data_IF_880504867471
#
_entry.id   IF_880504867471
#
_cell.length_a   1.000
_cell.length_b   1.000
_cell.length_c   1.000
_cell.angle_alpha   90.00
_cell.angle_beta   90.00
_cell.angle_gamma   90.00
#
_symmetry.space_group_name_H-M   'P 1'
#
loop_
_entity.id
_entity.type
_entity.pdbx_description
1 polymer ?
#
# COMPACT_ATOMS: atom_id res chain seq x y z
N UNK A 1 37.17 -2.58 -30.45
CA UNK A 1 36.16 -3.03 -29.37
C UNK A 1 35.89 -1.55 -28.92
N UNK A 2 34.96 -1.43 -28.92
CA UNK A 2 34.32 -0.05 -28.70
C UNK A 2 33.03 -0.84 -27.32
N UNK A 3 34.17 -0.30 -26.00
CA UNK A 3 33.01 -1.16 -24.71
C UNK A 3 31.99 -0.20 -24.33
N UNK A 4 31.57 0.28 -25.25
CA UNK A 4 30.25 0.86 -25.25
C UNK A 4 29.15 0.34 -25.92
N UNK A 5 29.12 -0.69 -26.26
CA UNK A 5 28.33 -1.81 -26.71
C UNK A 5 28.01 -3.04 -26.87
N UNK A 6 29.03 -3.80 -26.08
CA UNK A 6 28.68 -5.00 -25.83
C UNK A 6 29.45 -5.38 -24.37
N UNK A 7 29.09 -6.01 -23.35
CA UNK A 7 29.88 -5.90 -22.15
C UNK A 7 29.69 -7.77 -21.82
N UNK A 8 30.30 -8.71 -21.78
CA UNK A 8 30.23 -9.84 -21.46
C UNK A 8 31.15 -10.20 -20.22
N UNK A 9 30.93 -10.89 -19.51
CA UNK A 9 31.63 -11.18 -18.29
C UNK A 9 31.33 -12.83 -17.52
N UNK A 10 32.33 -13.15 -16.73
CA UNK A 10 32.33 -14.53 -16.18
C UNK A 10 33.06 -13.97 -14.74
N UNK A 11 32.78 -13.73 -13.40
CA UNK A 11 32.96 -13.21 -12.48
C UNK A 11 32.83 -14.29 -11.43
N UNK A 12 33.66 -14.43 -10.51
CA UNK A 12 33.86 -15.50 -9.43
C UNK A 12 33.88 -13.88 -8.00
N UNK A 13 33.10 -14.07 -7.12
CA UNK A 13 33.12 -13.33 -6.17
C UNK A 13 33.56 -14.20 -4.85
N UNK A 14 34.72 -14.16 -4.99
CA UNK A 14 35.18 -14.48 -2.93
C UNK A 14 34.57 -13.56 -2.26
N UNK A 15 33.74 -13.81 -1.14
CA UNK A 15 33.59 -13.46 0.23
C UNK A 15 34.57 -13.69 1.34
N UNK A 16 35.42 -13.25 1.98
CA UNK A 16 36.15 -14.03 2.81
C UNK A 16 36.01 -12.98 4.17
N UNK A 17 35.49 -13.24 5.53
CA UNK A 17 35.44 -13.00 6.54
C UNK A 17 34.81 -10.92 6.20
N UNK A 18 34.24 -10.86 5.17
CA UNK A 18 33.31 -9.70 5.33
C UNK A 18 32.49 -9.51 6.77
N UNK A 19 33.00 -8.28 6.80
CA UNK A 19 32.15 -8.03 8.16
C UNK A 19 32.27 -6.19 7.96
N UNK A 20 30.83 -6.17 8.98
CA UNK A 20 29.88 -5.06 8.52
C UNK A 20 29.89 -3.87 9.05
N UNK A 21 30.45 -4.26 10.62
CA UNK A 21 30.21 -3.88 12.03
C UNK A 21 30.77 -2.69 12.18
N UNK A 22 30.95 -1.73 11.57
CA UNK A 22 31.33 -0.55 11.01
C UNK A 22 30.69 0.19 9.97
N UNK A 23 29.98 -0.09 9.08
CA UNK A 23 29.47 0.43 8.00
C UNK A 23 27.62 0.59 8.94
N UNK A 24 27.12 -0.63 9.32
CA UNK A 24 25.92 -1.01 10.15
C UNK A 24 26.01 -1.24 11.16
N UNK A 25 26.41 -0.86 12.05
CA UNK A 25 26.17 -0.89 13.70
C UNK A 25 25.03 -1.72 13.97
N UNK A 26 23.97 -1.72 13.94
CA UNK A 26 22.31 -1.80 14.52
C UNK A 26 22.23 -3.38 13.81
N UNK A 27 23.42 -3.94 12.56
CA UNK A 27 22.95 -4.86 11.77
C UNK A 27 24.27 -5.61 11.32
N UNK A 28 25.27 -5.67 12.28
CA UNK A 28 26.42 -6.36 11.91
C UNK A 28 26.50 -7.80 11.47
N UNK A 29 27.08 -8.05 10.18
CA UNK A 29 27.47 -9.29 9.59
C UNK A 29 28.45 -9.37 9.44
N UNK A 30 29.00 -10.97 9.74
CA UNK A 30 30.70 -11.58 8.61
C UNK A 30 29.69 -12.28 7.99
N UNK A 31 30.62 -12.42 6.70
CA UNK A 31 29.98 -13.08 6.05
C UNK A 31 31.11 -13.93 5.02
N UNK A 32 31.35 -14.97 3.99
CA UNK A 32 31.67 -15.56 3.53
C UNK A 32 30.89 -16.34 2.63
N UNK A 33 31.51 -16.69 1.09
CA UNK A 33 31.13 -17.56 0.39
C UNK A 33 31.49 -17.27 -0.89
N UNK A 34 30.87 -17.82 -2.01
CA UNK A 34 31.31 -17.72 -3.78
C UNK A 34 30.05 -17.49 -4.00
N UNK A 35 30.06 -16.76 -4.76
CA UNK A 35 28.97 -15.68 -6.07
C UNK A 35 29.66 -16.30 -7.55
N UNK A 36 29.23 -17.10 -8.58
CA UNK A 36 30.06 -17.18 -9.73
C UNK A 36 28.66 -17.00 -10.41
N UNK A 37 29.05 -15.51 -11.09
CA UNK A 37 28.23 -15.49 -12.40
C UNK A 37 28.60 -15.24 -13.78
N UNK A 38 27.90 -15.63 -14.89
CA UNK A 38 28.03 -15.35 -16.30
C UNK A 38 27.34 -14.64 -16.58
N UNK A 39 27.26 -13.51 -17.67
CA UNK A 39 26.82 -12.84 -18.44
C UNK A 39 26.97 -12.21 -19.57
N UNK A 40 26.10 -11.09 -20.09
CA UNK A 40 25.81 -10.45 -21.22
C UNK A 40 25.17 -9.32 -21.01
N UNK A 41 25.84 -7.88 -21.12
CA UNK A 41 24.68 -6.44 -21.64
C UNK A 41 25.27 -6.13 -23.08
N UNK A 42 23.86 -5.98 -24.19
CA UNK A 42 24.15 -5.70 -25.12
C UNK A 42 23.31 -5.00 -25.75
N UNK A 43 23.40 -3.74 -26.31
CA UNK A 43 22.12 -2.70 -26.96
C UNK A 43 21.06 -2.40 -25.67
N UNK A 44 21.72 -2.82 -24.59
CA UNK A 44 20.56 -2.17 -23.34
C UNK A 44 20.00 -3.86 -22.11
N UNK A 45 19.89 -5.16 -23.49
CA UNK A 45 19.96 -5.90 -23.22
C UNK A 45 20.54 -6.82 -22.24
N UNK A 46 20.51 -7.24 -20.90
CA UNK A 46 21.19 -8.43 -20.07
C UNK A 46 20.52 -9.62 -20.12
N UNK A 47 21.58 -10.29 -19.96
CA UNK A 47 21.29 -11.96 -19.28
C UNK A 47 22.28 -12.14 -18.37
N UNK A 48 22.21 -13.16 -17.14
CA UNK A 48 22.72 -13.11 -16.39
C UNK A 48 22.47 -14.79 -15.70
N UNK A 49 23.46 -15.46 -15.80
CA UNK A 49 23.54 -17.10 -14.56
C UNK A 49 24.36 -16.60 -13.57
N UNK A 50 23.72 -17.04 -12.80
CA UNK A 50 24.47 -17.54 -11.07
C UNK A 50 24.04 -19.01 -11.01
N UNK A 51 25.07 -19.68 -11.66
CA UNK A 51 25.44 -21.15 -11.22
C UNK A 51 25.91 -21.70 -9.98
N UNK A 52 26.68 -20.77 -9.37
CA UNK A 52 26.82 -20.99 -7.65
C UNK A 52 26.58 -19.59 -6.96
N UNK A 53 25.66 -19.60 -6.23
CA UNK A 53 25.23 -18.63 -5.11
C UNK A 53 25.78 -19.49 -3.28
N UNK A 54 26.60 -19.34 -3.16
CA UNK A 54 26.64 -19.56 -1.13
C UNK A 54 27.39 -18.79 -0.38
N UNK A 55 26.51 -18.39 0.17
CA UNK A 55 26.82 -17.43 1.15
C UNK A 55 26.65 -18.15 2.74
N UNK A 56 27.50 -17.96 3.47
CA UNK A 56 27.37 -18.68 4.71
C UNK A 56 27.86 -17.53 5.87
N UNK A 57 27.61 -17.51 7.36
CA UNK A 57 28.41 -16.65 8.16
C UNK A 57 26.89 -16.18 9.35
N UNK A 58 27.25 -14.88 9.47
CA UNK A 58 26.34 -14.78 10.86
C UNK A 58 26.13 -13.25 10.62
N UNK A 59 25.05 -13.21 10.87
CA UNK A 59 24.01 -11.61 10.98
C UNK A 59 23.66 -11.36 12.44
N UNK A 60 24.38 -10.91 13.09
CA UNK A 60 24.41 -10.45 14.87
C UNK A 60 24.84 -12.02 15.11
N UNK A 61 24.01 -12.69 15.99
CA UNK A 61 24.19 -14.37 16.52
C UNK A 61 23.69 -15.26 15.12
N UNK A 62 22.69 -15.05 14.29
CA UNK A 62 21.76 -15.82 13.24
C UNK A 62 22.75 -16.16 12.63
N UNK A 63 22.99 -17.68 12.14
CA UNK A 63 23.45 -18.08 11.21
C UNK A 63 22.98 -17.59 10.04
N UNK A 64 23.67 -17.27 8.73
CA UNK A 64 23.17 -17.26 7.33
C UNK A 64 23.55 -18.29 6.65
N UNK A 65 22.89 -18.35 6.10
CA UNK A 65 22.87 -19.84 4.92
C UNK A 65 22.00 -19.26 3.94
N UNK A 66 22.80 -18.65 2.60
CA UNK A 66 22.25 -18.54 1.30
C UNK A 66 22.72 -19.22 0.27
N UNK A 67 21.84 -20.57 -0.31
CA UNK A 67 22.21 -20.94 -1.00
C UNK A 67 21.28 -21.38 -2.77
N UNK A 68 21.81 -21.23 -4.21
CA UNK A 68 20.77 -21.26 -5.00
C UNK A 68 21.46 -21.23 -6.22
N UNK A 69 21.01 -21.45 -6.95
CA UNK A 69 21.45 -20.95 -8.68
C UNK A 69 20.23 -20.29 -9.24
N UNK A 70 20.11 -19.35 -10.21
CA UNK A 70 19.35 -18.38 -10.99
C UNK A 70 19.54 -18.01 -12.30
N UNK A 71 18.99 -17.89 -12.89
CA UNK A 71 19.25 -17.53 -14.58
C UNK A 71 18.42 -16.96 -14.75
N UNK A 72 18.74 -15.48 -15.93
CA UNK A 72 17.41 -14.60 -15.83
C UNK A 72 17.95 -13.45 -16.92
N UNK A 73 16.93 -12.62 -17.70
CA UNK A 73 17.27 -11.70 -18.32
C UNK A 73 16.51 -10.58 -18.45
N UNK A 74 16.63 -9.71 -19.31
CA UNK A 74 15.60 -8.55 -19.18
C UNK A 74 14.20 -8.49 -19.72
N UNK A 75 13.94 -9.68 -19.78
CA UNK A 75 12.37 -10.23 -20.43
C UNK A 75 11.72 -10.44 -19.83
N UNK A 76 12.58 -10.57 -18.20
CA UNK A 76 11.61 -11.10 -16.72
C UNK A 76 12.13 -12.64 -17.02
N UNK A 77 12.45 -12.94 -17.87
CA UNK A 77 12.76 -14.95 -17.85
C UNK A 77 13.68 -15.16 -17.06
N UNK A 78 13.05 -15.73 -16.21
CA UNK A 78 13.88 -16.59 -14.95
C UNK A 78 13.83 -18.09 -15.00
N UNK A 79 14.94 -18.78 -14.27
CA UNK A 79 14.84 -20.43 -13.91
C UNK A 79 15.51 -20.23 -12.55
N UNK A 80 14.53 -20.86 -12.11
CA UNK A 80 15.19 -20.79 -10.04
C UNK A 80 15.20 -22.23 -10.02
N UNK A 81 16.12 -23.18 -10.19
CA UNK A 81 15.80 -24.77 -9.81
C UNK A 81 15.96 -24.55 -8.31
N UNK A 82 16.30 -23.89 -7.32
CA UNK A 82 16.31 -23.50 -6.20
C UNK A 82 16.91 -22.28 -5.49
N UNK A 83 16.54 -21.32 -4.89
CA UNK A 83 16.94 -20.53 -4.28
C UNK A 83 16.49 -20.54 -2.47
N UNK A 84 17.50 -21.03 -1.70
CA UNK A 84 17.33 -20.64 -0.21
C UNK A 84 17.64 -20.05 0.50
N UNK A 85 17.34 -19.14 1.12
CA UNK A 85 17.30 -17.92 2.25
C UNK A 85 17.39 -18.95 3.56
N UNK A 86 18.00 -18.83 4.30
CA UNK A 86 18.21 -18.80 5.85
C UNK A 86 19.19 -18.10 6.76
N UNK A 87 18.58 -17.43 7.65
CA UNK A 87 18.53 -16.62 8.75
C UNK A 87 18.11 -17.11 10.19
N UNK A 88 19.13 -17.54 10.90
CA UNK A 88 19.10 -18.84 12.48
C UNK A 88 18.09 -19.39 12.04
N UNK A 89 16.61 -19.34 12.61
CA UNK A 89 16.06 -20.43 12.30
C UNK A 89 14.79 -19.99 11.25
N UNK A 90 14.60 -19.24 10.68
CA UNK A 90 13.86 -18.01 9.74
C UNK A 90 14.36 -18.77 8.26
N UNK A 91 13.32 -19.80 7.08
CA UNK A 91 13.72 -19.37 6.13
C UNK A 91 12.70 -19.23 5.15
N UNK A 92 13.45 -18.78 3.99
CA UNK A 92 12.42 -18.71 2.59
C UNK A 92 12.74 -19.67 1.51
N UNK A 93 12.22 -20.28 0.79
CA UNK A 93 12.56 -21.01 -0.34
C UNK A 93 11.81 -20.31 -1.60
N UNK A 94 12.88 -20.46 -2.41
CA UNK A 94 12.17 -19.88 -3.88
C UNK A 94 12.39 -20.71 -4.98
N UNK A 95 11.32 -20.92 -5.93
CA UNK A 95 12.27 -22.11 -6.99
C UNK A 95 10.95 -21.83 -8.30
N UNK A 96 11.29 -22.46 -9.45
CA UNK A 96 10.18 -22.57 -10.73
C UNK A 96 10.56 -21.80 -11.49
N UNK A 97 9.88 -21.12 -12.67
CA UNK A 97 10.08 -20.04 -13.67
C UNK A 97 9.44 -19.73 -13.87
N UNK A 98 9.85 -18.07 -14.60
CA UNK A 98 8.73 -16.84 -14.67
C UNK A 98 9.43 -16.80 -16.30
N UNK A 99 8.66 -17.00 -17.27
CA UNK A 99 8.46 -16.67 -18.38
C UNK A 99 7.38 -16.32 -19.14
N UNK A 100 7.77 -15.80 -20.64
CA UNK A 100 6.62 -15.37 -21.22
C UNK A 100 5.59 -16.29 -21.65
N UNK A 101 6.26 -17.74 -22.19
CA UNK A 101 5.21 -19.05 -22.22
C UNK A 101 4.81 -19.46 -21.25
N UNK A 102 5.18 -19.44 -19.99
CA UNK A 102 5.02 -20.53 -18.80
C UNK A 102 5.81 -19.79 -17.30
N UNK A 103 4.11 -19.29 -16.43
CA UNK A 103 4.48 -19.49 -15.19
C UNK A 103 4.75 -20.26 -14.18
N UNK A 104 5.48 -20.48 -13.59
CA UNK A 104 5.46 -22.15 -12.66
C UNK A 104 6.39 -21.40 -11.38
N UNK A 105 5.84 -20.37 -10.49
CA UNK A 105 6.71 -19.71 -9.36
C UNK A 105 5.96 -20.45 -7.83
N UNK A 106 7.21 -20.84 -7.54
CA UNK A 106 6.52 -21.37 -5.65
C UNK A 106 7.83 -20.50 -4.88
N UNK A 107 6.84 -19.93 -4.00
CA UNK A 107 7.20 -18.99 -2.95
C UNK A 107 7.12 -19.84 -1.48
N UNK A 108 8.02 -20.21 -0.38
CA UNK A 108 7.60 -20.07 0.60
C UNK A 108 8.39 -19.91 1.80
N UNK A 109 7.85 -19.47 2.81
CA UNK A 109 8.41 -18.79 4.29
C UNK A 109 7.77 -19.32 5.28
N UNK A 110 9.03 -20.03 5.72
CA UNK A 110 8.91 -20.64 7.38
C UNK A 110 10.03 -19.75 8.58
N UNK A 111 9.18 -18.86 9.09
CA UNK A 111 9.41 -18.18 10.08
C UNK A 111 9.49 -18.28 11.27
N UNK A 112 9.66 -18.85 12.29
CA UNK A 112 8.98 -19.26 13.48
C UNK A 112 9.69 -18.21 14.70
N UNK A 113 10.31 -17.67 14.35
CA UNK A 113 10.94 -16.32 15.12
C UNK A 113 11.72 -15.38 14.37
N UNK A 114 11.25 -14.31 14.10
CA UNK A 114 11.59 -13.09 13.21
C UNK A 114 12.75 -12.18 13.89
N UNK A 115 12.56 -12.59 15.37
CA UNK A 115 13.61 -12.06 16.36
C UNK A 115 14.96 -11.94 15.74
N UNK A 116 15.64 -10.99 16.00
CA UNK A 116 17.07 -10.77 15.38
C UNK A 116 17.55 -10.69 13.85
N UNK A 117 16.26 -11.30 13.05
CA UNK A 117 16.14 -11.22 11.81
C UNK A 117 16.47 -9.94 10.98
N UNK A 118 15.60 -8.81 11.59
CA UNK A 118 16.07 -7.63 11.09
C UNK A 118 15.66 -6.67 12.52
N UNK A 119 16.78 -5.60 12.80
CA UNK A 119 16.56 -4.24 13.93
C UNK A 119 15.04 -4.05 14.30
N UNK A 120 14.25 -4.19 15.53
CA UNK A 120 12.88 -4.30 16.01
C UNK A 120 11.83 -4.90 15.33
N UNK A 121 12.53 -6.22 14.16
CA UNK A 121 11.37 -7.52 13.50
C UNK A 121 11.49 -8.36 14.76
N UNK A 122 10.02 -8.91 14.62
CA UNK A 122 9.86 -10.38 15.85
C UNK A 122 8.74 -10.77 15.27
N UNK A 123 8.47 -11.26 16.04
CA UNK A 123 7.04 -12.62 15.65
C UNK A 123 7.59 -13.75 14.89
N UNK A 124 6.70 -14.35 14.08
CA UNK A 124 6.33 -15.13 13.23
C UNK A 124 5.71 -14.92 12.24
N UNK A 125 6.23 -15.76 10.93
CA UNK A 125 5.27 -15.89 9.73
C UNK A 125 5.39 -17.07 8.67
N UNK A 126 4.43 -17.98 8.55
CA UNK A 126 4.55 -18.82 7.73
C UNK A 126 3.54 -18.74 6.48
N UNK A 127 3.94 -19.05 5.08
CA UNK A 127 3.37 -19.08 3.84
C UNK A 127 3.60 -19.52 2.50
N UNK A 128 2.92 -19.49 1.45
CA UNK A 128 3.21 -19.86 0.44
C UNK A 128 2.13 -18.73 -0.60
N UNK A 129 3.58 -18.69 -1.63
CA UNK A 129 2.76 -18.64 -2.94
C UNK A 129 3.54 -18.75 -4.10
N UNK A 130 2.18 -18.93 -4.89
CA UNK A 130 2.13 -19.87 -5.90
C UNK A 130 1.94 -18.63 -7.01
N UNK A 131 2.79 -18.63 -8.45
CA UNK A 131 2.67 -17.99 -9.77
C UNK A 131 2.37 -19.02 -10.52
N UNK A 132 1.37 -19.21 -11.62
CA UNK A 132 0.84 -20.48 -12.73
C UNK A 132 0.82 -19.70 -13.80
N UNK A 133 0.48 -20.15 -14.95
CA UNK A 133 0.02 -19.97 -16.32
C UNK A 133 1.24 -19.10 -16.98
N UNK A 134 0.70 -18.06 -17.39
CA UNK A 134 1.93 -17.55 -18.87
C UNK A 134 1.42 -15.80 -18.19
N UNK A 135 1.94 -14.72 -18.95
CA UNK A 135 2.24 -13.36 -18.29
C UNK A 135 1.15 -12.71 -19.21
N UNK A 136 0.38 -13.28 -19.91
CA UNK A 136 -0.83 -12.59 -20.20
C UNK A 136 -2.06 -13.50 -19.28
N UNK A 137 -2.10 -14.73 -18.62
CA UNK A 137 -2.85 -14.99 -18.31
C UNK A 137 -2.29 -15.80 -16.91
N UNK A 138 -1.78 -14.77 -15.92
CA UNK A 138 -1.15 -15.25 -14.49
C UNK A 138 -2.10 -16.02 -14.00
N UNK A 139 -1.93 -17.07 -12.90
CA UNK A 139 -3.09 -17.51 -11.78
C UNK A 139 -1.90 -17.43 -10.52
N UNK A 140 -2.08 -16.40 -9.47
CA UNK A 140 -1.80 -15.85 -8.57
C UNK A 140 -2.79 -16.96 -6.86
N UNK A 141 -1.72 -17.54 -6.36
CA UNK A 141 -2.24 -18.28 -4.40
C UNK A 141 -1.76 -18.01 -4.06
N UNK A 142 -2.36 -17.55 -3.18
CA UNK A 142 -1.15 -17.18 -2.03
C UNK A 142 -2.43 -17.47 -0.60
N UNK A 143 -1.42 -18.06 0.61
CA UNK A 143 -1.71 -18.25 1.95
C UNK A 143 -0.42 -18.03 2.72
N UNK A 144 -1.13 -16.46 3.29
CA UNK A 144 0.29 -16.50 4.01
C UNK A 144 -0.74 -15.74 5.73
N UNK A 145 0.29 -16.57 6.79
CA UNK A 145 -0.20 -15.80 8.20
C UNK A 145 1.17 -15.77 9.03
N UNK A 146 0.86 -14.77 10.20
CA UNK A 146 2.00 -14.02 10.61
C UNK A 146 0.75 -13.82 12.13
N UNK A 147 1.85 -13.94 13.05
CA UNK A 147 1.24 -13.95 14.44
C UNK A 147 2.50 -13.40 15.47
N UNK A 148 2.01 -12.42 15.98
CA UNK A 148 3.01 -11.59 16.78
C UNK A 148 3.69 -10.75 16.28
N UNK A 149 3.88 -10.03 15.16
CA UNK A 149 4.52 -9.38 14.16
C UNK A 149 5.13 -8.33 15.18
N UNK A 150 5.80 -7.64 15.06
CA UNK A 150 6.61 -6.27 15.81
C UNK A 150 7.63 -5.86 14.77
N UNK A 151 7.60 -4.80 14.65
CA UNK A 151 8.61 -4.01 13.91
C UNK A 151 8.57 -2.72 14.56
N UNK A 152 9.62 -2.45 15.27
CA UNK A 152 9.74 -1.19 16.42
C UNK A 152 8.49 -0.86 17.43
N UNK A 153 7.66 0.16 17.24
CA UNK A 153 6.55 0.31 17.98
C UNK A 153 5.79 -0.23 17.60
N UNK A 154 5.05 -0.58 16.72
CA UNK A 154 4.31 -1.67 15.53
C UNK A 154 4.34 -2.98 16.15
N UNK A 155 2.80 -3.22 16.34
CA UNK A 155 2.81 -4.60 16.75
C UNK A 155 1.40 -5.25 16.11
N UNK A 156 1.08 -5.96 15.46
CA UNK A 156 -0.26 -7.05 14.86
C UNK A 156 0.25 -8.35 15.57
N UNK A 157 -1.30 -8.77 16.48
CA UNK A 157 -0.85 -9.96 16.90
C UNK A 157 -1.40 -11.13 15.89
N UNK A 158 -1.73 -10.72 14.44
CA UNK A 158 -2.20 -11.66 13.87
C UNK A 158 -2.47 -11.10 12.33
N UNK A 159 -2.07 -11.57 11.34
CA UNK A 159 -2.15 -11.65 9.75
C UNK A 159 -2.53 -12.89 9.27
N UNK A 160 -3.90 -12.44 8.70
CA UNK A 160 -4.02 -13.52 7.55
C UNK A 160 -4.29 -13.32 6.11
N UNK A 161 -3.63 -13.51 5.11
CA UNK A 161 -3.82 -13.13 4.00
C UNK A 161 -4.06 -14.82 2.89
N UNK A 162 -5.28 -14.72 2.58
CA UNK A 162 -5.46 -15.73 1.34
C UNK A 162 -6.40 -15.27 0.33
N UNK A 163 -5.25 -15.65 -1.07
CA UNK A 163 -6.17 -14.87 -2.29
C UNK A 163 -5.78 -16.08 -3.55
N UNK A 164 -6.71 -16.50 -4.56
CA UNK A 164 -6.51 -16.79 -5.48
C UNK A 164 -7.39 -16.19 -6.51
N UNK A 165 -5.98 -15.57 -7.35
CA UNK A 165 -6.71 -14.92 -8.99
C UNK A 165 -6.14 -15.41 -9.88
N UNK A 166 -7.00 -15.42 -11.11
CA UNK A 166 -6.90 -15.69 -11.56
C UNK A 166 -7.05 -14.76 -13.25
N UNK A 167 -6.38 -14.36 -13.99
CA UNK A 167 -6.40 -13.39 -15.40
C UNK A 167 -6.29 -14.38 -16.53
N UNK A 168 -7.03 -14.96 -16.69
CA UNK A 168 -7.39 -16.00 -17.91
C UNK A 168 -8.09 -15.18 -19.04
N UNK A 169 -9.33 -15.67 -19.32
CA UNK A 169 -10.21 -15.10 -20.53
C UNK A 169 -10.19 -13.79 -19.88
N UNK A 170 -10.84 -14.05 -18.64
CA UNK A 170 -11.43 -12.69 -17.63
C UNK A 170 -10.50 -12.78 -16.33
N UNK A 171 -10.18 -12.02 -15.98
CA UNK A 171 -9.71 -11.67 -14.22
C UNK A 171 -10.76 -11.93 -13.47
N UNK A 172 -10.62 -13.04 -12.31
CA UNK A 172 -11.49 -13.67 -11.89
C UNK A 172 -10.98 -13.84 -10.20
N UNK A 173 -11.55 -13.50 -9.23
CA UNK A 173 -10.82 -14.24 -8.39
C UNK A 173 -11.76 -13.74 -6.90
N UNK A 174 -10.71 -14.40 -5.65
CA UNK A 174 -10.61 -13.55 -4.43
C UNK A 174 -9.53 -13.36 -3.76
N UNK A 175 -10.01 -12.03 -2.92
CA UNK A 175 -8.86 -11.69 -1.52
C UNK A 175 -9.54 -11.69 -0.29
N UNK A 176 -8.78 -12.39 0.79
CA UNK A 176 -9.45 -12.20 1.87
C UNK A 176 -8.30 -11.68 2.41
N UNK A 177 -8.30 -10.60 3.20
CA UNK A 177 -6.93 -9.91 3.96
C UNK A 177 -7.79 -10.01 5.54
N UNK A 178 -7.31 -10.43 6.78
CA UNK A 178 -7.52 -10.27 8.12
C UNK A 178 -6.70 -9.44 8.93
N UNK A 179 -6.50 -9.02 9.29
CA UNK A 179 -5.46 -8.19 10.23
C UNK A 179 -5.88 -7.75 11.67
N UNK A 180 -5.60 -8.72 12.84
CA UNK A 180 -5.99 -8.28 14.02
C UNK A 180 -4.87 -7.73 15.39
N UNK A 181 -5.76 -6.73 15.87
CA UNK A 181 -5.09 -6.48 17.10
C UNK A 181 -3.52 -5.88 16.71
N UNK A 182 -3.99 -4.64 15.75
CA UNK A 182 -2.43 -3.53 15.69
C UNK A 182 -2.61 -2.22 16.27
N UNK A 183 -1.52 -2.45 16.67
CA UNK A 183 -0.97 -1.52 18.05
C UNK A 183 0.11 -0.26 17.65
N UNK A 184 0.44 0.61 17.59
CA UNK A 184 1.72 1.54 17.48
C UNK A 184 0.77 2.87 18.38
N UNK A 185 2.10 3.85 18.43
CA UNK A 185 1.27 4.97 19.13
C UNK A 185 0.15 5.63 18.55
N UNK A 186 -0.54 6.16 19.47
CA UNK A 186 -2.34 6.69 19.36
C UNK A 186 -2.81 5.49 18.28
N UNK A 187 -2.96 4.53 18.08
CA UNK A 187 -3.42 3.70 16.95
C UNK A 187 -3.66 2.41 17.72
N UNK A 188 -4.63 2.46 18.23
CA UNK A 188 -5.17 0.68 18.24
C UNK A 188 -5.99 0.08 17.62
N UNK A 189 -6.01 -0.67 16.34
CA UNK A 189 -6.68 -1.39 15.65
C UNK A 189 -6.72 -2.57 15.79
N UNK A 190 -8.18 -2.93 16.39
CA UNK A 190 -8.84 -4.52 16.92
C UNK A 190 -8.97 -5.88 15.32
N UNK A 191 -9.49 -5.18 14.15
CA UNK A 191 -9.69 -5.36 13.26
C UNK A 191 -9.52 -5.37 11.76
N UNK A 192 -9.28 -5.14 11.19
CA UNK A 192 -9.20 -5.06 9.77
C UNK A 192 -10.01 -6.33 9.06
N UNK A 193 -10.83 -5.84 8.29
CA UNK A 193 -10.96 -7.45 7.31
C UNK A 193 -11.03 -6.37 5.83
N UNK A 194 -10.47 -7.05 4.68
CA UNK A 194 -10.65 -6.74 3.54
C UNK A 194 -11.26 -7.81 2.49
N UNK A 195 -12.31 -8.11 2.20
CA UNK A 195 -12.89 -8.94 1.15
C UNK A 195 -13.24 -8.63 0.15
N UNK A 196 -12.53 -8.80 -1.39
CA UNK A 196 -12.42 -8.29 -2.63
C UNK A 196 -12.91 -10.10 -3.54
N UNK A 197 -13.80 -9.98 -4.21
CA UNK A 197 -13.92 -11.29 -4.79
C UNK A 197 -14.83 -10.61 -5.94
N UNK A 198 -15.25 -11.65 -6.91
CA UNK A 198 -15.81 -11.49 -8.30
C UNK A 198 -14.98 -11.74 -9.38
N UNK A 199 -15.37 -11.24 -11.30
CA UNK A 199 -14.24 -10.64 -11.84
C UNK A 199 -14.44 -9.76 -12.53
N UNK A 200 -13.40 -9.40 -13.32
CA UNK A 200 -13.72 -8.07 -14.17
C UNK A 200 -14.74 -7.54 -14.57
N UNK A 201 -15.64 -8.70 -15.00
CA UNK A 201 -16.63 -7.69 -15.23
C UNK A 201 -17.76 -7.34 -14.33
N UNK A 202 -17.44 -7.99 -12.73
CA UNK A 202 -18.75 -7.74 -12.15
C UNK A 202 -17.91 -7.98 -10.77
N UNK A 203 -17.26 -7.31 -10.14
CA UNK A 203 -16.35 -7.25 -8.54
C UNK A 203 -16.88 -6.40 -7.51
N UNK A 204 -16.66 -7.25 -6.40
CA UNK A 204 -17.48 -6.56 -4.94
C UNK A 204 -15.89 -6.49 -3.89
N UNK A 205 -15.66 -5.45 -3.48
CA UNK A 205 -14.44 -5.03 -2.41
C UNK A 205 -15.82 -4.87 -0.93
N UNK A 206 -15.26 -5.21 0.10
CA UNK A 206 -15.62 -4.95 1.26
C UNK A 206 -14.75 -4.75 2.27
N UNK A 207 -14.56 -3.57 2.87
CA UNK A 207 -13.15 -3.16 3.99
C UNK A 207 -13.99 -2.91 4.90
N UNK A 208 -13.38 -3.45 6.45
CA UNK A 208 -14.12 -3.10 7.33
C UNK A 208 -12.90 -2.76 8.35
N UNK A 209 -12.94 -1.49 8.86
CA UNK A 209 -12.26 -1.46 10.40
C UNK A 209 -12.49 -1.30 11.69
N UNK A 210 -11.97 -1.87 12.38
CA UNK A 210 -12.52 -1.62 13.91
C UNK A 210 -11.61 -1.35 15.18
N UNK A 211 -11.96 -0.20 15.83
CA UNK A 211 -10.72 0.56 16.63
C UNK A 211 -10.58 2.18 16.75
N UNK A 212 -9.41 2.53 17.18
CA UNK A 212 -9.15 3.96 17.25
C UNK A 212 -8.01 4.43 16.22
N UNK A 213 -7.34 5.58 15.82
CA UNK A 213 -8.35 6.35 16.03
C UNK A 213 -9.88 6.27 15.15
N UNK A 214 -9.69 5.33 13.83
CA UNK A 214 -10.70 5.71 13.08
C UNK A 214 -11.36 3.89 12.95
N UNK A 215 -12.60 4.12 13.18
CA UNK A 215 -13.37 2.99 12.51
C UNK A 215 -14.47 3.10 11.62
N UNK A 216 -14.85 1.78 11.04
CA UNK A 216 -15.63 2.12 9.79
C UNK A 216 -16.00 1.12 9.02
N UNK A 217 -15.97 1.52 7.58
CA UNK A 217 -16.42 0.33 6.67
C UNK A 217 -16.53 1.13 5.29
N UNK A 218 -16.31 0.73 4.43
CA UNK A 218 -16.93 0.51 2.99
C UNK A 218 -17.25 -0.33 2.01
N UNK A 219 -17.94 -0.08 0.97
CA UNK A 219 -18.30 -1.01 -0.18
C UNK A 219 -18.30 -0.53 -1.57
N UNK A 220 -17.17 -1.28 -2.27
CA UNK A 220 -17.40 -1.05 -3.92
C UNK A 220 -18.11 -2.40 -4.69
N UNK A 221 -18.51 -1.76 -5.37
CA UNK A 221 -18.80 -2.42 -6.76
C UNK A 221 -18.25 -2.14 -7.74
N UNK A 222 -18.22 -2.90 -8.68
CA UNK A 222 -17.34 -2.21 -10.15
C UNK A 222 -17.34 -3.48 -11.05
N UNK A 223 -17.24 -2.80 -12.49
CA UNK A 223 -17.16 -3.52 -13.91
C UNK A 223 -15.91 -3.17 -14.84
N UNK A 224 -14.74 -3.64 -15.59
CA UNK A 224 -14.06 -3.43 -15.93
C UNK A 224 -14.65 -3.82 -17.54
N UNK A 225 -14.51 -2.99 -18.77
CA UNK A 225 -14.41 -3.55 -20.06
C UNK A 225 -13.36 -3.27 -20.70
N UNK A 226 -12.45 -4.25 -20.91
CA UNK A 226 -11.20 -4.37 -21.59
C UNK A 226 -11.16 -3.85 -23.46
N UNK A 227 -11.93 -3.59 -24.19
CA UNK A 227 -12.46 -3.19 -24.86
C UNK A 227 -12.36 -1.63 -25.11
N UNK A 228 -12.70 -1.27 -24.33
CA UNK A 228 -13.20 0.03 -24.13
C UNK A 228 -11.43 0.73 -22.88
N UNK A 229 -11.33 -0.03 -22.35
CA UNK A 229 -10.42 0.15 -20.97
C UNK A 229 -10.83 1.04 -20.43
N UNK A 230 -12.19 0.93 -20.10
CA UNK A 230 -12.95 1.88 -19.26
C UNK A 230 -13.38 0.81 -17.64
N UNK A 231 -13.33 1.58 -16.10
CA UNK A 231 -13.94 0.62 -15.25
C UNK A 231 -14.72 1.76 -15.01
N UNK A 232 -16.42 0.72 -14.59
CA UNK A 232 -17.46 1.51 -14.10
C UNK A 232 -17.31 1.55 -12.09
N UNK A 233 -17.80 2.05 -11.50
CA UNK A 233 -17.98 1.22 -10.07
C UNK A 233 -19.03 2.11 -9.34
N UNK A 234 -19.23 1.47 -7.91
CA UNK A 234 -19.88 2.49 -7.08
C UNK A 234 -19.27 2.55 -5.75
N UNK A 235 -19.02 3.31 -5.43
CA UNK A 235 -18.61 3.28 -3.60
C UNK A 235 -19.88 3.54 -2.77
N UNK A 236 -20.31 2.52 -2.12
CA UNK A 236 -21.41 2.88 -1.28
C UNK A 236 -21.42 2.55 0.57
N UNK A 237 -22.64 2.60 1.47
CA UNK A 237 -22.30 2.63 2.49
C UNK A 237 -21.28 2.72 3.04
N UNK A 238 -20.65 3.76 2.70
CA UNK A 238 -19.37 4.36 3.65
C UNK A 238 -19.58 4.97 4.78
N UNK A 239 -18.69 4.56 5.74
CA UNK A 239 -19.02 5.40 7.08
C UNK A 239 -17.85 5.00 7.64
N UNK A 240 -17.00 6.47 8.62
CA UNK A 240 -16.28 6.24 9.19
C UNK A 240 -16.21 7.11 10.82
N UNK A 241 -16.29 6.29 11.71
CA UNK A 241 -15.91 7.19 12.55
C UNK A 241 -14.63 7.57 13.14
N UNK A 242 -13.99 8.96 13.17
CA UNK A 242 -12.91 9.74 13.11
C UNK A 242 -12.61 10.31 14.38
N UNK A 243 -11.73 10.77 15.05
CA UNK A 243 -11.29 12.10 16.02
C UNK A 243 -12.79 12.68 15.54
N UNK A 244 -12.34 13.65 14.84
CA UNK A 244 -13.63 14.25 15.08
C UNK A 244 -15.47 14.22 14.42
N UNK A 245 -15.68 13.38 14.78
CA UNK A 245 -16.83 12.62 14.62
C UNK A 245 -16.92 11.51 13.41
N UNK A 246 -18.18 11.03 13.57
CA UNK A 246 -18.30 10.16 12.03
C UNK A 246 -19.07 10.79 11.24
N UNK A 247 -18.40 10.51 9.99
CA UNK A 247 -18.34 10.75 8.82
C UNK A 247 -19.19 9.56 7.39
N UNK A 248 -20.53 9.70 7.17
CA UNK A 248 -20.99 9.16 6.01
C UNK A 248 -21.21 9.78 4.88
N UNK A 249 -21.39 9.24 3.64
CA UNK A 249 -21.91 9.04 2.65
C UNK A 249 -23.09 9.17 2.60
N UNK A 250 -24.52 10.06 2.25
CA UNK A 250 -25.69 10.47 1.95
C UNK A 250 -26.05 9.02 1.17
N UNK A 251 -25.22 8.97 0.13
CA UNK A 251 -26.03 8.05 -1.23
C UNK A 251 -24.59 7.39 -2.06
N UNK A 252 -24.66 6.92 -2.85
CA UNK A 252 -23.56 6.05 -3.81
C UNK A 252 -23.48 6.89 -4.45
N UNK A 253 -21.85 6.89 -4.36
CA UNK A 253 -21.16 7.60 -5.90
C UNK A 253 -20.86 6.45 -6.89
N UNK A 254 -21.36 6.92 -7.89
CA UNK A 254 -21.47 6.87 -9.52
C UNK A 254 -19.47 7.11 -9.54
N UNK A 255 -19.36 6.02 -10.45
CA UNK A 255 -17.35 6.13 -10.43
C UNK A 255 -17.02 6.28 -11.97
N UNK A 256 -16.28 6.31 -12.65
CA UNK A 256 -16.13 6.19 -13.98
C UNK A 256 -14.91 6.36 -14.36
N UNK A 257 -13.60 5.45 -14.34
CA UNK A 257 -12.44 5.77 -14.92
C UNK A 257 -12.30 5.14 -16.53
N UNK A 258 -11.95 6.03 -17.14
CA UNK A 258 -11.76 6.07 -18.76
C UNK A 258 -10.14 5.90 -18.91
N UNK A 259 -9.68 4.62 -19.05
CA UNK A 259 -8.21 4.75 -18.85
C UNK A 259 -7.26 5.33 -19.86
N UNK A 260 -7.79 5.59 -21.38
CA UNK A 260 -7.44 5.78 -22.90
C UNK A 260 -7.10 7.79 -22.39
N UNK A 261 -8.21 8.05 -21.37
CA UNK A 261 -8.26 9.64 -21.56
C UNK A 261 -7.13 9.77 -20.55
N UNK A 262 -6.91 8.73 -19.36
CA UNK A 262 -6.47 8.67 -17.85
C UNK A 262 -6.92 10.04 -17.14
N UNK A 263 -8.40 9.69 -16.93
CA UNK A 263 -9.66 10.64 -16.20
C UNK A 263 -10.75 9.54 -15.15
N UNK A 264 -11.06 10.28 -14.35
CA UNK A 264 -11.99 9.43 -13.69
C UNK A 264 -13.08 10.48 -13.44
N UNK A 265 -14.42 9.95 -13.73
CA UNK A 265 -15.42 10.85 -13.22
C UNK A 265 -15.80 10.34 -11.70
N UNK A 266 -16.23 11.63 -11.18
CA UNK A 266 -16.62 11.17 -9.64
C UNK A 266 -18.42 11.80 -9.34
N UNK A 267 -19.25 10.75 -9.38
CA UNK A 267 -20.44 11.15 -9.00
C UNK A 267 -20.83 12.58 -8.10
N UNK A 268 -21.84 13.25 -8.55
CA UNK A 268 -22.33 13.96 -7.35
C UNK A 268 -22.74 13.70 -5.75
N UNK A 269 -21.84 13.77 -4.79
CA UNK A 269 -21.98 13.16 -3.42
C UNK A 269 -21.74 14.12 -2.19
N UNK A 270 -22.39 13.75 -1.00
CA UNK A 270 -22.40 14.59 0.25
C UNK A 270 -21.68 13.50 0.94
N UNK A 271 -21.05 14.23 2.08
CA UNK A 271 -20.22 13.60 3.21
C UNK A 271 -21.45 14.29 4.44
N UNK A 272 -21.64 13.24 5.42
CA UNK A 272 -22.04 13.94 6.76
C UNK A 272 -21.59 13.82 7.87
N UNK A 273 -21.46 14.86 8.78
CA UNK A 273 -21.14 14.93 10.00
C UNK A 273 -21.79 15.42 10.92
N UNK A 274 -21.59 15.02 12.17
CA UNK A 274 -22.85 16.02 13.37
C UNK A 274 -22.42 17.31 13.61
N UNK A 275 -21.04 18.00 12.79
CA UNK A 275 -20.75 19.36 12.81
C UNK A 275 -20.51 19.68 11.74
N UNK A 276 -20.58 18.87 10.10
CA UNK A 276 -20.35 18.97 9.28
C UNK A 276 -21.14 18.74 8.43
N UNK A 277 -21.36 19.66 6.71
CA UNK A 277 -21.79 19.02 5.90
C UNK A 277 -21.29 19.24 4.56
N UNK A 278 -20.62 18.61 3.50
CA UNK A 278 -19.65 18.48 1.93
C UNK A 278 -20.30 17.96 1.17
N UNK A 279 -20.85 18.90 0.55
CA UNK A 279 -21.04 18.46 -0.83
C UNK A 279 -21.12 18.63 -2.19
N UNK A 280 -20.20 17.84 -2.84
CA UNK A 280 -20.02 18.08 -4.36
C UNK A 280 -21.05 17.66 -5.62
N UNK A 281 -21.83 19.04 -5.40
CA UNK A 281 -23.05 19.25 -6.49
C UNK A 281 -23.33 18.95 -7.86
N UNK A 282 -21.98 18.28 -8.65
CA UNK A 282 -21.90 18.38 -9.90
C UNK A 282 -20.56 17.29 -10.02
N UNK A 283 -20.74 16.39 -11.09
CA UNK A 283 -19.98 15.64 -11.21
C UNK A 283 -18.37 15.96 -11.55
N UNK A 284 -17.51 15.49 -10.64
CA UNK A 284 -15.99 15.81 -10.90
C UNK A 284 -15.23 15.12 -12.40
N UNK A 285 -14.42 15.41 -13.18
CA UNK A 285 -13.45 15.16 -14.11
C UNK A 285 -12.53 15.22 -14.07
N UNK A 286 -12.07 14.53 -13.53
CA UNK A 286 -10.34 14.52 -12.71
C UNK A 286 -9.21 13.83 -13.97
N UNK A 287 -8.50 14.64 -13.98
CA UNK A 287 -6.94 13.99 -14.74
C UNK A 287 -5.79 15.14 -14.64
N UNK A 288 -4.96 14.94 -15.40
CA UNK A 288 -4.02 15.99 -15.49
C UNK A 288 -4.69 16.95 -15.31
N UNK A 289 -6.17 17.66 -16.01
CA UNK A 289 -6.50 18.76 -15.60
C UNK A 289 -7.89 18.50 -15.24
N UNK A 290 -8.53 19.43 -14.01
CA UNK A 290 -10.20 18.89 -13.78
C UNK A 290 -10.56 20.18 -13.37
N UNK A 291 -11.76 20.23 -12.94
CA UNK A 291 -12.28 21.10 -12.08
C UNK A 291 -13.54 20.30 -11.11
N UNK A 292 -13.62 20.82 -9.99
CA UNK A 292 -14.50 20.41 -8.51
C UNK A 292 -14.83 21.72 -8.09
N UNK A 293 -16.62 21.20 -8.18
CA UNK A 293 -17.24 22.45 -7.01
C UNK A 293 -17.57 21.65 -5.67
N UNK A 294 -17.19 22.76 -4.80
CA UNK A 294 -17.44 21.72 -3.38
C UNK A 294 -18.37 22.61 -2.83
N UNK A 295 -18.95 22.29 -2.10
CA UNK A 295 -20.07 23.25 -1.27
C UNK A 295 -20.35 23.00 0.19
N UNK A 296 -19.28 23.92 1.43
CA UNK A 296 -19.59 23.60 1.96
C UNK A 296 -21.07 23.96 3.07
N UNK A 297 -21.98 23.16 2.89
CA UNK A 297 -23.06 23.67 3.50
C UNK A 297 -23.21 24.09 5.02
N UNK A 298 -22.64 23.29 6.01
CA UNK A 298 -22.38 23.54 7.22
C UNK A 298 -20.98 23.06 7.47
N UNK A 299 -20.36 23.61 8.76
CA UNK A 299 -18.94 23.40 9.67
C UNK A 299 -19.21 24.19 10.66
N UNK A 300 -19.56 23.28 12.32
CA UNK A 300 -19.12 23.82 13.32
C UNK A 300 -18.03 23.83 13.72
N UNK A 301 -17.82 24.92 14.18
CA UNK A 301 -16.54 24.99 15.36
C UNK A 301 -16.22 24.34 16.03
N UNK A 302 -16.90 23.27 16.49
CA UNK A 302 -17.28 22.25 18.11
C UNK A 302 -16.61 21.12 17.14
N UNK A 303 -16.00 20.68 15.56
CA UNK A 303 -15.38 19.87 15.30
C UNK A 303 -13.87 19.88 15.17
N UNK A 304 -13.47 21.18 15.89
CA UNK A 304 -12.34 21.18 15.64
C UNK A 304 -11.64 21.27 17.02
N UNK A 305 -12.34 20.96 17.87
CA UNK A 305 -11.99 21.24 20.25
C UNK A 305 -11.08 19.41 19.69
N UNK A 306 -11.04 18.65 19.39
CA UNK A 306 -9.81 17.89 19.29
C UNK A 306 -8.48 18.32 19.04
N UNK A 307 -8.39 19.45 18.42
CA UNK A 307 -6.76 19.93 18.00
C UNK A 307 -6.88 21.47 18.40
N UNK A 308 -7.47 21.76 19.61
CA UNK A 308 -7.33 22.86 20.10
C UNK A 308 -7.17 22.86 21.86
N UNK A 309 -6.18 23.69 21.91
CA UNK A 309 -5.72 23.60 23.43
C UNK A 309 -7.25 23.81 24.34
N UNK A 310 -7.07 23.24 25.41
CA UNK A 310 -8.02 23.57 26.31
C UNK A 310 -8.06 25.01 26.64
N UNK A 311 -7.22 25.80 26.98
CA UNK A 311 -6.97 27.10 26.79
C UNK A 311 -8.01 28.02 26.15
N UNK A 312 -7.98 27.34 23.81
CA UNK A 312 -8.85 27.81 23.55
C UNK A 312 -10.42 27.04 23.07
N UNK A 313 -10.88 28.10 22.91
CA UNK A 313 -12.70 27.73 22.67
C UNK A 313 -12.87 28.39 21.45
N UNK A 314 -13.75 27.68 20.54
CA UNK A 314 -14.23 28.51 18.79
C UNK A 314 -15.56 27.85 19.24
N UNK A 315 -16.18 28.84 18.75
CA UNK A 315 -17.74 28.53 19.05
C UNK A 315 -18.07 28.98 17.12
N UNK A 316 -19.32 29.11 16.28
CA UNK A 316 -19.75 29.29 15.49
C UNK A 316 -19.91 28.20 14.25
N UNK A 317 -20.78 28.77 12.98
CA UNK A 317 -20.95 27.99 12.08
C UNK A 317 -20.25 28.60 10.82
N UNK A 318 -19.64 27.74 10.08
CA UNK A 318 -19.45 28.40 8.49
C UNK A 318 -20.14 27.55 7.89
N UNK A 319 -20.72 28.35 6.36
CA UNK A 319 -20.55 27.71 5.49
C UNK A 319 -19.60 28.07 4.15
N UNK A 320 -20.00 27.71 2.94
CA UNK A 320 -18.87 28.05 1.93
C UNK A 320 -19.09 27.12 0.73
N UNK A 321 -18.78 27.90 -0.56
CA UNK A 321 -18.62 27.56 -1.39
C UNK A 321 -17.08 27.44 -2.25
N UNK A 322 -16.13 26.59 -2.86
CA UNK A 322 -15.50 26.35 -2.83
C UNK A 322 -15.59 26.08 -4.79
N UNK A 323 -14.53 27.27 -5.81
CA UNK A 323 -14.50 26.62 -7.08
C UNK A 323 -13.62 26.44 -7.45
N UNK A 324 -12.88 25.12 -7.89
CA UNK A 324 -11.77 24.82 -8.36
C UNK A 324 -11.05 24.47 -9.48
N UNK A 325 -10.50 24.58 -10.17
CA UNK A 325 -9.53 24.18 -11.35
C UNK A 325 -7.94 23.87 -11.26
N UNK A 326 -7.73 23.08 -12.25
CA UNK A 326 -6.40 22.89 -12.03
C UNK A 326 -5.95 22.43 -13.67
N UNK A 327 -4.59 22.02 -14.01
CA UNK A 327 -3.65 21.52 -15.08
C UNK A 327 -2.96 21.55 -14.89
N UNK A 328 -2.13 19.96 -14.72
CA UNK A 328 -0.76 20.19 -14.34
C UNK A 328 -0.30 19.61 -14.96
N UNK A 329 -0.51 20.11 -16.98
CA UNK A 329 0.13 20.26 -17.76
C UNK A 329 0.69 22.02 -18.29
N UNK A 330 0.17 22.31 -17.31
CA UNK A 330 0.73 23.76 -17.66
C UNK A 330 1.26 24.34 -16.54
N UNK A 331 2.59 25.21 -16.49
CA UNK A 331 2.92 25.71 -15.28
C UNK A 331 2.08 26.86 -14.45
N UNK A 332 2.23 26.42 -12.76
CA UNK A 332 1.46 27.33 -12.29
C UNK A 332 0.54 26.52 -11.10
N UNK A 333 -0.22 27.03 -10.42
CA UNK A 333 -0.93 26.68 -9.20
C UNK A 333 -2.02 26.20 -9.71
N UNK A 334 -3.13 25.30 -8.91
CA UNK A 334 -4.80 25.38 -8.90
C UNK A 334 -5.47 26.67 -8.82
N UNK A 335 -6.13 27.24 -9.59
CA UNK A 335 -6.94 28.34 -9.01
C UNK A 335 -8.38 28.16 -9.15
N UNK A 336 -8.55 29.29 -8.18
CA UNK A 336 -10.11 28.83 -7.85
C UNK A 336 -10.57 29.85 -7.17
N UNK A 337 -11.89 30.18 -6.82
CA UNK A 337 -12.78 31.43 -5.68
C UNK A 337 -13.16 30.31 -4.45
N UNK A 338 -12.81 30.38 -3.42
CA UNK A 338 -13.60 30.53 -2.24
C UNK A 338 -13.99 31.45 -1.76
N UNK A 339 -15.76 31.10 -1.31
CA UNK A 339 -16.42 32.30 -0.45
C UNK A 339 -16.59 31.00 0.83
N UNK A 340 -16.72 31.99 1.75
CA UNK A 340 -16.57 31.94 3.37
C UNK A 340 -17.44 32.55 3.95
N UNK A 341 -18.74 32.08 4.66
CA UNK A 341 -19.97 33.36 5.53
C UNK A 341 -20.25 32.45 6.86
N UNK A 342 -19.44 32.93 8.14
CA UNK A 342 -19.42 32.82 9.30
C UNK A 342 -20.74 33.21 9.92
N UNK A 343 -20.93 32.40 10.86
CA UNK A 343 -22.77 33.17 11.71
C UNK A 343 -22.12 33.25 13.47
N UNK A 344 -22.06 34.28 14.15
CA UNK A 344 -21.56 33.59 15.39
C UNK A 344 -20.12 32.69 15.65
N UNK A 345 -19.34 33.61 14.94
CA UNK A 345 -18.05 33.26 14.98
C UNK A 345 -17.45 33.66 16.02
N UNK A 346 -16.78 33.06 17.22
CA UNK A 346 -16.02 33.69 18.05
C UNK A 346 -15.28 32.25 18.62
N UNK A 347 -13.85 33.02 19.02
CA UNK A 347 -12.46 32.14 19.48
C UNK A 347 -12.33 33.19 21.10
N UNK A 348 -12.40 32.23 21.81
CA UNK A 348 -12.16 32.66 23.22
C UNK A 348 -10.66 32.31 23.58
N UNK A 349 -10.04 33.10 24.04
CA UNK A 349 -8.17 32.07 24.42
C UNK A 349 -8.24 32.48 26.04
N UNK A 350 -7.93 31.99 26.84
CA UNK A 350 -7.78 31.89 28.49
C UNK A 350 -6.50 32.36 28.33
N UNK A 351 -5.72 33.37 29.00
CA UNK A 351 -4.43 34.32 29.30
C UNK A 351 -4.75 34.69 30.96
N UNK A 352 -3.91 33.29 31.77
CA UNK A 352 -3.66 34.01 33.06
C UNK A 352 -5.05 34.31 33.21
N UNK A 353 -5.55 33.00 33.76
CA UNK A 353 -6.91 32.67 33.94
C UNK A 353 -8.08 33.81 33.58
N UNK A 354 -7.51 34.56 32.68
CA UNK A 354 -8.55 35.96 31.74
C UNK A 354 -9.01 35.30 30.75
N UNK A 355 -10.05 35.02 30.45
CA UNK A 355 -11.07 34.61 29.07
C UNK A 355 -10.28 36.40 28.21
N UNK A 356 -9.72 35.94 26.74
CA UNK A 356 -9.66 37.06 25.80
C UNK A 356 -10.13 36.54 24.72
N UNK A 357 -11.81 37.10 24.70
CA UNK A 357 -12.64 36.90 23.80
C UNK A 357 -12.04 37.99 22.04
N UNK A 358 -11.93 37.29 21.20
CA UNK A 358 -12.12 37.52 19.50
C UNK A 358 -13.39 37.57 18.90
N UNK A 359 -14.23 38.06 18.66
CA UNK A 359 -15.37 38.06 17.91
C UNK A 359 -15.48 38.53 16.35
N UNK A 360 -15.95 37.74 15.54
CA UNK A 360 -15.94 38.59 14.05
C UNK A 360 -17.35 38.02 13.60
#
# INVERSE_FOLDING_TARGET
MDWQQAISWRGELTLNGINTAKEIPDWPAKLNGVMKTKGSLYGGTWQMDVPELKLTGNVKQNSVNVNGTLKGNSYMQWTIPGLHLALGPNSADIKGELGVKELNLDAAIDAPGLDNALPGLGGMAKGIVKVRGTVEAPQLLADITARGLRWQELSVAQARIEGDIKSTDQIAGHLNVRVERISQPDVNINLVTLDAKGSEKQHQLQLRVQGEPVSGQLSLTGSFDREAARWKGTLSDTRFQTPVGPWSLTRAIALDYRNKEQKISIGPHCWLNPNAELCIPQTIDAGAAGRAVVNLNRFDLAMLKPFMPDTTQASGIFSGKADVSWDTTQEGLPQGKVTLSGRNVKVTQTVNDAPLPVAF
#
